data_IF_776308148267
#
_entry.id   IF_776308148267
#
_cell.length_a   1.000
_cell.length_b   1.000
_cell.length_c   1.000
_cell.angle_alpha   90.00
_cell.angle_beta   90.00
_cell.angle_gamma   90.00
#
_symmetry.space_group_name_H-M   'P 1'
#
loop_
_entity.id
_entity.type
_entity.pdbx_description
1 polymer ?
#
# COMPACT_ATOMS: atom_id res chain seq x y z
N UNK A 1 -18.23 9.04 2.14
CA UNK A 1 -18.18 7.73 3.08
C UNK A 1 -16.78 8.54 3.80
N UNK A 2 -16.46 8.44 5.46
CA UNK A 2 -15.42 9.51 5.68
C UNK A 2 -15.29 7.94 7.02
N UNK A 3 -13.83 7.97 6.62
CA UNK A 3 -12.85 6.95 8.16
C UNK A 3 -11.76 8.01 8.66
N UNK A 4 -10.74 7.54 9.70
CA UNK A 4 -10.50 7.96 10.20
C UNK A 4 -9.14 6.99 10.96
N UNK A 5 -8.11 7.75 11.30
CA UNK A 5 -7.04 7.20 12.35
C UNK A 5 -6.63 8.63 13.24
N UNK A 6 -6.50 7.78 14.60
CA UNK A 6 -5.47 9.14 15.35
C UNK A 6 -4.18 9.03 15.97
N UNK A 7 -3.65 10.06 15.39
CA UNK A 7 -1.82 9.56 15.98
C UNK A 7 -1.81 10.69 17.32
N UNK A 8 -0.92 9.98 18.48
CA UNK A 8 -0.93 10.54 19.51
C UNK A 8 0.55 10.55 19.65
N UNK A 9 1.58 11.95 20.34
CA UNK A 9 2.86 12.31 20.38
C UNK A 9 2.85 12.65 21.75
N UNK A 10 4.18 11.92 22.65
CA UNK A 10 4.45 12.82 23.98
C UNK A 10 6.23 12.72 24.00
N UNK A 11 6.69 13.88 24.26
CA UNK A 11 8.14 14.43 24.32
C UNK A 11 8.86 14.60 22.70
N UNK A 12 10.39 15.31 22.51
CA UNK A 12 10.54 15.94 21.63
C UNK A 12 10.42 14.83 21.00
N UNK A 13 11.05 14.96 19.28
CA UNK A 13 11.48 14.27 18.13
C UNK A 13 11.96 13.03 18.52
N UNK A 14 13.40 13.09 19.03
CA UNK A 14 14.34 12.08 18.84
C UNK A 14 13.73 11.26 20.37
N UNK A 15 13.57 11.14 21.34
CA UNK A 15 13.20 10.33 22.61
C UNK A 15 12.15 10.41 22.74
N UNK A 16 10.87 11.23 22.12
CA UNK A 16 9.28 10.84 22.38
C UNK A 16 9.21 9.30 21.71
N UNK A 17 7.60 9.22 22.33
CA UNK A 17 6.97 7.93 21.83
C UNK A 17 5.64 8.32 21.58
N UNK A 18 5.10 7.65 20.90
CA UNK A 18 3.90 7.84 19.47
C UNK A 18 3.10 6.32 20.11
N UNK A 19 1.74 6.84 19.63
CA UNK A 19 0.72 5.62 19.25
C UNK A 19 -0.08 6.21 18.18
N UNK A 20 -0.68 5.31 17.57
CA UNK A 20 -1.56 5.45 16.17
C UNK A 20 -2.70 4.30 16.65
N UNK A 21 -3.82 4.76 16.18
CA UNK A 21 -5.37 3.86 16.35
C UNK A 21 -5.50 4.31 15.12
N UNK A 22 -7.07 3.45 14.42
CA UNK A 22 -7.46 2.95 13.68
C UNK A 22 -9.28 2.94 13.91
N UNK A 23 -9.91 3.66 13.07
CA UNK A 23 -11.36 3.62 13.41
C UNK A 23 -11.93 2.18 13.66
N UNK A 24 -11.19 1.52 12.92
CA UNK A 24 -11.54 -0.61 12.58
C UNK A 24 -11.02 -0.42 14.10
N UNK A 25 -9.95 -0.28 14.43
CA UNK A 25 -9.19 -0.92 16.03
C UNK A 25 -8.13 -2.24 15.11
N UNK A 26 -8.03 -1.81 14.18
CA UNK A 26 -7.14 -3.18 13.64
C UNK A 26 -5.73 -2.30 14.19
N UNK A 27 -5.35 -0.99 14.41
CA UNK A 27 -4.04 -0.57 14.83
C UNK A 27 -5.09 0.42 15.90
N UNK A 28 -4.80 -0.15 17.36
CA UNK A 28 -5.11 0.44 18.51
C UNK A 28 -4.26 0.45 19.72
N UNK A 29 -3.83 1.61 19.61
CA UNK A 29 -2.57 2.30 20.33
C UNK A 29 -1.03 1.85 19.99
N UNK A 30 -1.08 1.26 18.56
CA UNK A 30 0.19 0.36 17.92
C UNK A 30 1.15 2.09 18.16
N UNK A 31 2.57 1.51 18.90
CA UNK A 31 3.46 2.33 18.95
C UNK A 31 4.13 2.88 17.58
N UNK A 32 4.65 3.52 17.33
CA UNK A 32 5.47 3.77 16.66
C UNK A 32 6.62 5.37 17.25
N UNK A 33 7.50 5.71 16.79
CA UNK A 33 8.68 6.56 17.14
C UNK A 33 9.52 6.65 16.23
N UNK A 34 10.56 7.89 16.43
CA UNK A 34 11.65 8.35 15.14
C UNK A 34 12.39 6.77 15.14
N UNK A 35 13.00 6.16 16.29
CA UNK A 35 13.62 4.79 15.96
C UNK A 35 12.88 3.77 14.87
N UNK A 36 11.11 3.58 15.11
CA UNK A 36 10.82 3.13 14.42
C UNK A 36 10.68 3.24 13.07
N UNK A 37 11.07 4.58 12.83
CA UNK A 37 10.75 5.27 11.18
C UNK A 37 12.05 5.24 11.06
N UNK A 38 12.94 5.48 11.20
CA UNK A 38 14.32 5.73 10.93
C UNK A 38 15.68 5.09 11.03
N UNK A 39 15.27 4.23 12.19
CA UNK A 39 16.29 3.01 12.86
C UNK A 39 15.65 2.22 12.51
N UNK A 40 16.47 0.43 12.79
CA UNK A 40 15.43 -0.86 13.54
C UNK A 40 15.00 -0.57 14.53
N UNK A 41 14.04 -1.50 14.85
CA UNK A 41 13.10 -1.21 15.86
C UNK A 41 11.32 -1.90 15.77
N UNK A 42 11.08 -2.27 16.41
CA UNK A 42 9.70 -2.99 16.93
C UNK A 42 8.14 -1.63 16.71
N UNK A 43 7.87 -1.57 15.61
CA UNK A 43 6.48 -1.06 15.86
C UNK A 43 6.53 -0.25 14.18
N UNK A 44 5.14 0.43 14.26
CA UNK A 44 4.75 1.15 12.69
C UNK A 44 5.51 2.14 12.87
N UNK A 45 5.19 2.69 11.30
CA UNK A 45 6.21 3.85 10.55
C UNK A 45 4.71 4.28 9.49
N UNK A 46 4.93 5.46 9.49
CA UNK A 46 3.57 6.03 8.30
C UNK A 46 3.87 5.68 6.99
N UNK A 47 5.15 5.39 6.47
CA UNK A 47 5.89 4.84 5.11
C UNK A 47 4.95 3.24 5.21
N UNK A 48 4.89 2.05 6.11
CA UNK A 48 4.40 0.88 6.19
C UNK A 48 2.65 0.57 5.62
N UNK A 49 1.82 2.32 6.58
CA UNK A 49 0.88 1.77 6.68
C UNK A 49 0.31 2.84 5.09
N UNK A 50 1.20 3.70 4.34
CA UNK A 50 1.08 3.94 3.21
C UNK A 50 0.70 2.90 2.50
N UNK A 51 1.77 2.34 2.50
CA UNK A 51 2.13 1.34 1.43
C UNK A 51 1.24 -0.03 1.60
N UNK A 52 0.35 -0.21 2.76
CA UNK A 52 -0.51 -0.95 2.76
C UNK A 52 -1.86 -0.45 2.38
N UNK A 53 -2.21 0.69 2.23
CA UNK A 53 -2.76 1.33 1.59
C UNK A 53 -2.99 0.88 0.01
N UNK A 54 -1.85 1.14 -0.39
CA UNK A 54 -1.74 1.27 -1.53
C UNK A 54 -1.89 0.31 -2.37
N UNK A 55 -1.38 -0.99 -1.50
CA UNK A 55 -0.69 -2.27 -2.14
C UNK A 55 -2.62 -2.96 -2.13
N UNK A 56 -3.34 -2.50 -0.81
CA UNK A 56 -4.79 -3.02 -0.96
C UNK A 56 -5.71 -2.11 -1.81
N UNK A 57 -5.66 -0.91 -1.85
CA UNK A 57 -6.60 -0.12 -2.75
C UNK A 57 -6.23 -0.54 -4.62
N UNK A 58 -4.68 -0.87 -4.65
CA UNK A 58 -4.55 -1.35 -6.20
C UNK A 58 -4.92 -2.77 -6.25
N UNK A 59 -4.99 -4.20 -5.35
CA UNK A 59 -5.12 -5.32 -5.60
C UNK A 59 -6.73 -5.17 -5.45
N UNK A 60 -7.47 -4.44 -4.97
CA UNK A 60 -8.86 -4.45 -4.97
C UNK A 60 -9.32 -3.63 -6.19
N UNK A 61 -8.50 -2.56 -7.17
CA UNK A 61 -9.24 -2.36 -8.34
C UNK A 61 -9.03 -3.04 -9.26
N UNK A 62 -7.47 -3.95 -9.33
CA UNK A 62 -7.02 -4.84 -9.91
C UNK A 62 -8.39 -5.98 -10.10
N UNK A 63 -8.87 -6.20 -8.84
CA UNK A 63 -9.78 -7.84 -9.04
C UNK A 63 -10.99 -7.47 -9.00
N UNK A 64 -11.29 -5.99 -9.56
CA UNK A 64 -12.20 -5.62 -10.21
C UNK A 64 -12.26 -5.44 -11.70
N UNK A 65 -11.36 -5.17 -12.18
CA UNK A 65 -11.33 -5.18 -13.91
C UNK A 65 -10.81 -6.72 -14.21
N UNK A 66 -10.13 -7.32 -13.45
CA UNK A 66 -10.29 -8.58 -13.64
C UNK A 66 -11.58 -9.21 -13.27
N UNK A 67 -12.27 -9.37 -12.89
CA UNK A 67 -13.91 -9.44 -12.95
C UNK A 67 -14.67 -9.08 -14.13
N UNK A 68 -14.68 -7.74 -14.18
CA UNK A 68 -15.15 -7.30 -15.13
C UNK A 68 -14.89 -8.01 -16.91
N UNK A 69 -13.66 -8.19 -17.02
CA UNK A 69 -13.24 -9.33 -18.08
C UNK A 69 -13.83 -10.96 -17.99
N UNK A 70 -14.53 -11.06 -16.87
CA UNK A 70 -15.35 -12.57 -16.75
C UNK A 70 -14.13 -13.55 -16.40
N UNK A 71 -13.09 -13.15 -15.95
CA UNK A 71 -11.74 -14.28 -15.46
C UNK A 71 -12.03 -14.19 -14.16
N UNK A 72 -11.86 -15.62 -13.69
CA UNK A 72 -11.40 -16.04 -12.20
C UNK A 72 -10.32 -16.01 -11.40
N UNK A 73 -9.84 -15.10 -10.52
CA UNK A 73 -8.67 -15.29 -9.99
C UNK A 73 -8.56 -15.93 -8.87
N UNK A 74 -7.66 -16.87 -8.99
CA UNK A 74 -7.38 -18.14 -7.51
C UNK A 74 -6.84 -16.95 -6.87
N UNK A 75 -5.42 -15.95 -6.88
CA UNK A 75 -4.99 -15.43 -5.81
C UNK A 75 -4.48 -13.80 -6.34
N UNK A 76 -4.55 -12.48 -6.13
CA UNK A 76 -4.00 -11.31 -6.35
C UNK A 76 -3.02 -11.08 -5.02
N UNK A 77 -1.36 -11.42 -5.21
CA UNK A 77 -0.39 -10.63 -4.07
C UNK A 77 0.38 -9.78 -4.40
N UNK A 78 -0.24 -8.42 -3.77
CA UNK A 78 0.78 -7.37 -4.22
C UNK A 78 1.76 -6.89 -2.65
N UNK A 79 2.81 -6.93 -2.78
CA UNK A 79 3.66 -5.91 -2.24
C UNK A 79 4.28 -4.17 -2.50
N UNK A 80 3.65 -3.51 -1.41
CA UNK A 80 4.20 -1.98 -1.73
C UNK A 80 5.42 -1.94 -0.70
N UNK A 81 6.19 -1.21 -1.75
CA UNK A 81 7.49 -0.42 -1.45
C UNK A 81 7.33 0.66 -1.43
N UNK A 82 7.44 1.38 -0.44
CA UNK A 82 7.39 2.90 -0.05
C UNK A 82 8.63 3.49 -0.06
N UNK A 83 9.47 4.48 -0.58
CA UNK A 83 10.76 5.24 -0.61
C UNK A 83 10.63 6.04 -0.22
N UNK A 84 11.40 6.43 0.94
CA UNK A 84 11.26 7.73 1.44
C UNK A 84 12.97 8.15 1.77
N UNK A 85 13.45 9.44 0.69
CA UNK A 85 14.63 9.90 1.02
C UNK A 85 14.34 11.51 1.16
N UNK A 86 15.41 12.03 1.81
CA UNK A 86 15.91 13.29 2.60
C UNK A 86 14.15 13.78 3.12
N UNK A 87 13.66 13.20 3.61
CA UNK A 87 12.48 13.57 4.09
C UNK A 87 10.63 13.44 3.05
N UNK A 88 11.29 13.34 1.87
CA UNK A 88 10.64 13.21 0.99
C UNK A 88 9.94 11.59 0.23
N UNK A 89 8.71 11.16 -0.01
CA UNK A 89 8.05 10.35 -0.30
C UNK A 89 8.48 10.61 -1.52
N UNK A 90 9.43 9.90 -2.29
CA UNK A 90 9.52 9.80 -3.72
C UNK A 90 9.09 8.48 -4.97
N UNK A 91 9.24 7.18 -4.46
CA UNK A 91 8.33 6.23 -5.11
C UNK A 91 7.32 5.49 -4.16
N UNK A 92 6.65 4.91 -4.65
CA UNK A 92 6.04 3.57 -5.05
C UNK A 92 6.06 2.48 -5.59
N UNK A 93 6.30 1.32 -5.43
CA UNK A 93 6.65 0.26 -6.26
C UNK A 93 5.59 -0.85 -5.86
N UNK A 94 4.93 -1.29 -7.02
CA UNK A 94 4.23 -2.08 -6.63
C UNK A 94 4.77 -3.85 -7.06
N UNK A 95 4.70 -4.94 -6.42
CA UNK A 95 5.31 -6.13 -6.67
C UNK A 95 4.14 -7.19 -6.70
N UNK A 96 3.27 -7.60 -8.17
CA UNK A 96 2.41 -8.37 -8.07
C UNK A 96 2.50 -9.62 -8.54
N UNK A 97 1.96 -10.68 -7.94
CA UNK A 97 2.30 -12.02 -8.64
C UNK A 97 0.72 -12.44 -8.49
N UNK A 98 0.22 -12.80 -9.44
CA UNK A 98 -1.20 -13.27 -9.81
C UNK A 98 -1.78 -14.54 -10.42
N UNK A 99 -2.56 -15.45 -9.59
CA UNK A 99 -2.85 -16.69 -9.97
C UNK A 99 -4.21 -16.11 -10.89
N UNK A 100 -4.70 -16.53 -11.97
CA UNK A 100 -5.70 -15.87 -12.45
C UNK A 100 -5.91 -17.02 -13.71
N UNK A 101 -7.38 -17.63 -13.70
CA UNK A 101 -7.72 -18.66 -14.94
C UNK A 101 -8.03 -18.01 -16.22
N UNK A 102 -6.88 -18.77 -17.32
CA UNK A 102 -7.33 -18.42 -18.35
C UNK A 102 -7.58 -17.11 -18.89
N UNK A 103 -6.52 -16.35 -18.23
CA UNK A 103 -6.06 -14.63 -18.55
C UNK A 103 -4.73 -14.87 -19.78
N UNK A 104 -4.81 -14.07 -20.48
CA UNK A 104 -3.32 -13.92 -20.90
C UNK A 104 -2.32 -13.11 -20.32
N UNK A 105 -1.02 -13.33 -20.62
CA UNK A 105 -0.55 -12.38 -19.79
C UNK A 105 -0.10 -10.83 -20.22
N UNK A 106 -0.26 -10.88 -21.56
CA UNK A 106 -0.80 -9.45 -22.42
C UNK A 106 -2.13 -8.54 -21.61
N UNK A 107 -2.71 -9.64 -21.51
CA UNK A 107 -4.17 -9.03 -20.78
C UNK A 107 -3.88 -8.31 -19.32
N UNK A 108 -3.46 -9.54 -18.86
CA UNK A 108 -3.03 -9.20 -17.57
C UNK A 108 -2.00 -8.56 -17.35
N UNK A 109 -1.42 -7.60 -17.94
CA UNK A 109 -0.41 -6.69 -17.98
C UNK A 109 -0.97 -5.47 -17.95
N UNK A 110 -1.66 -5.31 -18.83
CA UNK A 110 -3.12 -4.02 -19.60
C UNK A 110 -3.83 -3.86 -18.29
N UNK A 111 -4.36 -4.96 -17.37
CA UNK A 111 -5.18 -4.71 -16.66
C UNK A 111 -4.38 -4.13 -15.48
N UNK A 112 -3.07 -4.49 -15.02
CA UNK A 112 -1.84 -3.76 -13.77
C UNK A 112 -1.67 -2.47 -14.04
N UNK A 113 -1.66 -2.03 -15.50
CA UNK A 113 -1.25 -0.49 -15.86
C UNK A 113 -2.29 -0.10 -15.42
N UNK A 114 -3.86 -0.43 -15.53
CA UNK A 114 -4.74 0.24 -15.78
C UNK A 114 -4.91 0.46 -14.05
N UNK A 115 -4.88 -1.01 -13.24
CA UNK A 115 -4.99 -0.63 -11.93
C UNK A 115 -4.36 0.25 -11.42
N UNK A 116 -2.77 0.37 -11.63
CA UNK A 116 -1.63 1.27 -11.39
C UNK A 116 -2.33 2.95 -11.44
N UNK A 117 -2.90 3.28 -12.41
CA UNK A 117 -3.18 4.82 -12.76
C UNK A 117 -4.75 4.92 -12.03
N UNK A 118 -5.52 3.91 -12.19
CA UNK A 118 -7.03 4.07 -11.75
C UNK A 118 -7.08 3.78 -10.35
N UNK A 119 -6.13 3.07 -9.10
CA UNK A 119 -6.81 2.98 -8.17
C UNK A 119 -6.82 4.27 -7.06
N UNK A 120 -7.83 4.25 -6.31
CA UNK A 120 -8.17 5.67 -5.67
C UNK A 120 -7.06 6.62 -4.76
N UNK A 121 -6.01 5.15 -4.15
CA UNK A 121 -4.57 5.80 -3.65
C UNK A 121 -3.60 6.08 -4.57
N UNK A 122 -3.33 5.31 -5.91
CA UNK A 122 -2.42 6.20 -6.93
C UNK A 122 -2.99 7.25 -7.22
N UNK A 123 -4.35 7.85 -7.23
CA UNK A 123 -5.07 8.93 -8.08
C UNK A 123 -4.42 10.27 -6.60
N UNK A 124 -4.35 9.58 -5.61
CA UNK A 124 -4.26 10.52 -4.65
C UNK A 124 -2.11 10.98 -4.34
N UNK A 125 -1.62 9.87 -4.74
CA UNK A 125 -0.36 10.36 -4.81
C UNK A 125 0.37 11.48 -5.92
N UNK A 126 1.09 12.05 -5.01
CA UNK A 126 2.41 13.02 -5.58
C UNK A 126 3.35 12.26 -6.00
N UNK A 127 3.94 11.19 -6.25
CA UNK A 127 5.12 10.53 -6.59
C UNK A 127 5.00 9.60 -7.65
N UNK A 128 6.54 9.11 -7.95
CA UNK A 128 6.63 8.14 -8.75
C UNK A 128 5.80 6.68 -8.53
N UNK A 129 4.79 6.21 -9.61
CA UNK A 129 4.17 4.96 -9.54
C UNK A 129 5.05 4.01 -10.12
N UNK A 130 5.09 2.43 -9.87
CA UNK A 130 5.45 1.92 -10.28
C UNK A 130 5.45 0.27 -10.21
N UNK A 131 4.93 -0.76 -11.18
CA UNK A 131 4.69 -1.81 -10.91
C UNK A 131 5.64 -2.71 -11.70
N UNK A 132 5.41 -3.97 -11.18
CA UNK A 132 6.46 -5.15 -11.68
C UNK A 132 4.96 -6.15 -11.60
N UNK A 133 4.70 -6.79 -12.49
CA UNK A 133 3.63 -8.14 -12.38
C UNK A 133 3.63 -9.30 -13.03
N UNK A 134 3.71 -10.37 -12.42
CA UNK A 134 3.81 -11.78 -13.18
C UNK A 134 2.34 -12.47 -12.96
N UNK A 135 2.52 -13.17 -14.01
CA UNK A 135 0.89 -14.52 -13.89
C UNK A 135 1.63 -15.76 -13.37
N UNK A 136 1.44 -15.97 -12.98
CA UNK A 136 1.83 -17.39 -11.84
C UNK A 136 0.76 -18.63 -12.07
#
# INVERSE_FOLDING_TARGET
MKRNATAVWNGDVKTGKGTISTQSKTLDNTQYSFKTRFEDGIGTNPEELVAAAHAGCFTMQLSAFIGEKGFTIDEIKTKCDITLTEGTIVQSHLTVEAKIKNISDTEFQELVTKAEENCPISKLFDTEITSSATLV
#
